data_IF_219262498240
#
_entry.id   IF_219262498240
#
_cell.length_a   1.000
_cell.length_b   1.000
_cell.length_c   1.000
_cell.angle_alpha   90.00
_cell.angle_beta   90.00
_cell.angle_gamma   90.00
#
_symmetry.space_group_name_H-M   'P 1'
#
loop_
_entity.id
_entity.type
_entity.pdbx_description
1 polymer ?
#
# COMPACT_ATOMS: atom_id res chain seq x y z
N UNK A 1 -4.40 9.78 -12.61
CA UNK A 1 -4.53 10.86 -11.64
C UNK A 1 -6.41 11.38 -11.46
N UNK A 2 -7.21 11.66 -12.35
CA UNK A 2 -8.30 11.35 -12.19
C UNK A 2 -9.27 10.16 -11.46
N UNK A 3 -8.80 9.31 -12.51
CA UNK A 3 -9.18 7.87 -11.95
C UNK A 3 -9.01 7.43 -10.47
N UNK A 4 -7.68 7.83 -10.24
CA UNK A 4 -7.17 7.93 -8.92
C UNK A 4 -8.07 8.64 -7.91
N UNK A 5 -8.67 9.75 -8.23
CA UNK A 5 -9.18 10.50 -7.54
C UNK A 5 -10.82 10.19 -7.06
N UNK A 6 -11.70 9.80 -8.25
CA UNK A 6 -12.49 9.30 -8.40
C UNK A 6 -12.48 7.51 -7.84
N UNK A 7 -11.59 6.90 -7.57
CA UNK A 7 -11.13 6.07 -7.02
C UNK A 7 -11.51 5.69 -5.09
N UNK A 8 -10.82 6.99 -5.03
CA UNK A 8 -10.85 7.20 -3.72
C UNK A 8 -12.17 7.40 -3.11
N UNK A 9 -12.79 8.57 -3.80
CA UNK A 9 -14.09 8.65 -3.32
C UNK A 9 -15.14 7.66 -3.47
N UNK A 10 -15.09 6.56 -4.58
CA UNK A 10 -15.63 5.72 -4.83
C UNK A 10 -15.89 4.56 -3.43
N UNK A 11 -14.56 4.07 -3.07
CA UNK A 11 -13.77 3.16 -2.17
C UNK A 11 -13.98 3.63 -0.96
N UNK A 12 -13.50 4.71 -0.88
CA UNK A 12 -13.84 5.46 0.55
C UNK A 12 -15.26 5.92 1.18
N UNK A 13 -16.07 6.14 -0.09
CA UNK A 13 -17.31 5.88 0.40
C UNK A 13 -18.13 5.06 1.32
N UNK A 14 -17.52 3.83 -0.07
CA UNK A 14 -17.96 2.16 0.49
C UNK A 14 -17.78 1.83 1.74
N UNK A 15 -16.40 2.10 2.05
CA UNK A 15 -15.89 1.50 3.48
C UNK A 15 -16.51 2.49 4.50
N UNK A 16 -16.50 4.06 4.22
CA UNK A 16 -17.10 4.96 5.41
C UNK A 16 -18.59 3.95 5.73
N UNK A 17 -19.23 4.00 4.49
CA UNK A 17 -20.67 3.86 5.24
C UNK A 17 -20.89 2.17 5.58
N UNK A 18 -19.99 1.44 5.17
CA UNK A 18 -20.08 -0.26 5.68
C UNK A 18 -19.46 0.34 7.21
N UNK A 19 -18.59 0.53 7.59
CA UNK A 19 -17.67 1.29 8.83
C UNK A 19 -19.19 1.76 9.91
N UNK A 20 -19.61 2.86 9.49
CA UNK A 20 -20.41 3.89 10.14
C UNK A 20 -21.33 2.61 10.06
N UNK A 21 -21.82 1.85 9.83
CA UNK A 21 -23.09 1.09 10.22
C UNK A 21 -22.71 -0.17 11.26
N UNK A 22 -21.39 -0.33 11.08
CA UNK A 22 -20.87 -1.04 12.27
C UNK A 22 -20.76 -0.66 12.92
N UNK A 23 -20.34 0.32 13.31
CA UNK A 23 -20.14 1.10 14.31
C UNK A 23 -21.33 1.50 15.08
N UNK A 24 -22.76 1.84 14.49
CA UNK A 24 -23.89 2.44 14.70
C UNK A 24 -24.46 1.23 15.82
N UNK A 25 -24.21 -0.12 14.91
CA UNK A 25 -24.60 -1.20 15.81
C UNK A 25 -24.26 -1.68 16.90
N UNK A 26 -23.00 -1.00 17.03
CA UNK A 26 -22.24 -1.30 18.61
C UNK A 26 -22.36 -0.39 19.59
N UNK A 27 -22.85 0.80 18.90
CA UNK A 27 -23.68 1.93 20.05
C UNK A 27 -21.77 2.90 19.93
N UNK A 28 -21.28 2.61 19.20
CA UNK A 28 -20.13 3.65 19.67
C UNK A 28 -20.15 4.77 18.62
N UNK A 29 -20.20 6.02 19.61
CA UNK A 29 -19.50 6.92 18.60
C UNK A 29 -18.57 7.55 18.27
N UNK A 30 -18.78 7.11 17.24
CA UNK A 30 -16.92 7.72 16.15
C UNK A 30 -17.48 8.09 15.02
N UNK A 31 -16.97 9.01 14.60
CA UNK A 31 -17.19 9.52 12.74
C UNK A 31 -15.92 8.76 11.95
N UNK A 32 -16.67 8.93 10.70
CA UNK A 32 -15.98 8.32 10.14
C UNK A 32 -15.47 8.97 8.95
N UNK A 33 -14.55 9.44 8.17
CA UNK A 33 -13.95 10.96 7.31
C UNK A 33 -13.14 10.19 5.94
N UNK A 34 -13.51 10.05 5.49
CA UNK A 34 -12.79 9.77 3.62
C UNK A 34 -11.91 10.84 3.14
N UNK A 35 -10.68 10.95 3.53
CA UNK A 35 -10.09 12.22 3.23
C UNK A 35 -9.38 12.16 1.31
N UNK A 36 -9.20 12.28 1.14
CA UNK A 36 -8.82 12.09 -0.66
C UNK A 36 -7.62 12.74 -0.59
N UNK A 37 -6.19 12.66 -0.84
CA UNK A 37 -5.07 11.94 -1.00
C UNK A 37 -4.36 12.26 -1.94
N UNK A 38 -3.15 13.41 -1.86
CA UNK A 38 -1.97 13.60 -2.71
C UNK A 38 -0.72 12.72 -2.13
N UNK A 39 -0.12 12.35 -2.88
CA UNK A 39 1.33 11.89 -2.28
C UNK A 39 2.39 12.43 -3.53
N UNK A 40 3.17 13.40 -2.70
CA UNK A 40 4.54 13.99 -3.33
C UNK A 40 5.39 13.10 -3.58
N UNK A 41 5.71 12.87 -5.26
CA UNK A 41 6.80 11.71 -5.74
C UNK A 41 7.75 12.69 -6.52
N UNK A 42 9.11 11.95 -6.30
CA UNK A 42 10.06 12.42 -7.09
C UNK A 42 10.24 12.38 -8.93
N UNK A 43 10.23 13.93 -9.30
CA UNK A 43 9.80 14.09 -10.52
C UNK A 43 10.94 13.18 -11.31
N UNK A 44 12.55 12.75 -11.28
CA UNK A 44 13.36 12.38 -11.59
C UNK A 44 13.14 10.68 -11.05
N UNK A 45 12.13 10.01 -10.58
CA UNK A 45 12.56 8.96 -10.18
C UNK A 45 12.32 7.51 -11.26
N UNK A 46 13.14 7.04 -11.28
CA UNK A 46 13.41 5.96 -12.05
C UNK A 46 11.68 4.99 -12.88
N UNK A 47 11.04 5.15 -12.02
CA UNK A 47 10.07 4.30 -12.50
C UNK A 47 9.19 5.45 -13.43
N UNK A 48 9.74 6.19 -13.79
CA UNK A 48 8.89 6.96 -14.99
C UNK A 48 9.39 6.40 -16.29
N UNK A 49 10.89 6.56 -16.21
CA UNK A 49 11.19 5.39 -17.53
C UNK A 49 11.37 4.05 -17.17
N UNK A 50 11.13 3.36 -16.52
CA UNK A 50 11.28 1.92 -16.41
C UNK A 50 9.52 1.69 -15.70
N UNK A 51 8.14 1.72 -16.31
CA UNK A 51 7.02 1.55 -15.24
C UNK A 51 6.79 -0.26 -15.48
N UNK A 52 6.79 -0.70 -14.60
CA UNK A 52 6.89 -2.08 -13.69
C UNK A 52 5.26 -2.57 -13.16
N UNK A 53 4.58 -1.39 -12.91
CA UNK A 53 3.54 -1.63 -12.23
C UNK A 53 2.10 -2.21 -13.07
N UNK A 54 1.33 -3.33 -12.94
CA UNK A 54 0.21 -3.53 -13.41
C UNK A 54 -1.14 -3.08 -13.25
N UNK A 55 -1.92 -2.72 -14.40
CA UNK A 55 -3.16 -1.75 -14.00
C UNK A 55 -3.97 -2.51 -15.24
N UNK A 56 -5.17 -2.81 -14.53
CA UNK A 56 -6.51 -2.44 -15.37
C UNK A 56 -6.29 -4.28 -15.46
N UNK A 57 -7.53 -4.34 -16.56
CA UNK A 57 -7.59 -5.86 -17.08
C UNK A 57 -6.61 -6.37 -17.82
N UNK A 58 -7.16 -8.13 -17.77
CA UNK A 58 -6.02 -8.92 -18.14
C UNK A 58 -6.28 -8.68 -20.02
N UNK A 59 -5.66 -8.73 -20.77
CA UNK A 59 -5.83 -8.86 -22.53
C UNK A 59 -4.98 -9.71 -22.74
N UNK A 60 -5.81 -10.81 -23.90
CA UNK A 60 -5.37 -11.42 -24.96
C UNK A 60 -3.69 -11.25 -25.46
N UNK A 61 -3.40 -11.98 -26.31
CA UNK A 61 -2.20 -11.42 -26.87
C UNK A 61 -2.40 -10.68 -27.88
N UNK A 62 -3.52 -10.96 -28.57
CA UNK A 62 -4.36 -9.82 -30.25
C UNK A 62 -4.45 -8.48 -29.54
N UNK A 63 -5.42 -8.71 -28.15
CA UNK A 63 -5.81 -7.28 -27.94
C UNK A 63 -4.45 -6.62 -27.47
N UNK A 64 -3.49 -7.45 -26.46
CA UNK A 64 -2.24 -6.71 -26.58
C UNK A 64 -1.33 -6.16 -27.00
N UNK A 65 -1.44 -6.74 -28.99
CA UNK A 65 -0.83 -6.21 -29.88
C UNK A 65 -1.38 -4.46 -30.07
N UNK A 66 -2.32 -4.69 -29.96
CA UNK A 66 -3.14 -3.90 -30.36
C UNK A 66 -3.20 -2.34 -29.55
N UNK A 67 -3.11 -2.73 -28.16
CA UNK A 67 -2.85 -1.63 -27.05
C UNK A 67 -1.26 -1.21 -27.34
N UNK A 68 -0.38 -2.00 -27.65
CA UNK A 68 1.08 -1.61 -27.55
C UNK A 68 1.28 -0.52 -29.06
N UNK A 69 0.49 -0.84 -30.14
CA UNK A 69 0.49 -0.19 -31.21
C UNK A 69 -0.26 1.44 -31.02
N UNK A 70 -1.22 1.42 -29.50
CA UNK A 70 -1.40 2.53 -29.30
C UNK A 70 -0.63 3.60 -28.04
N UNK A 71 0.54 2.45 -27.85
CA UNK A 71 1.55 3.53 -26.83
C UNK A 71 1.64 2.96 -25.43
N UNK A 72 0.65 2.20 -25.17
CA UNK A 72 0.76 1.59 -23.76
C UNK A 72 1.59 0.43 -23.99
N UNK A 73 2.30 0.70 -22.28
CA UNK A 73 3.50 -0.58 -22.35
C UNK A 73 2.75 -1.61 -21.55
N UNK A 74 3.08 -2.53 -21.99
CA UNK A 74 2.33 -3.89 -21.32
C UNK A 74 3.43 -4.84 -20.86
N UNK A 75 2.96 -6.02 -19.70
CA UNK A 75 3.85 -6.79 -19.51
C UNK A 75 3.33 -7.98 -19.36
N UNK A 76 3.61 -9.28 -19.68
CA UNK A 76 2.51 -10.49 -19.44
C UNK A 76 2.90 -10.60 -17.94
N UNK A 77 1.73 -11.37 -17.62
CA UNK A 77 1.16 -11.89 -16.49
C UNK A 77 0.71 -13.30 -16.41
N UNK A 78 0.60 -14.04 -15.42
CA UNK A 78 0.05 -15.19 -15.33
C UNK A 78 -1.84 -14.95 -15.90
N UNK A 79 -2.01 -15.36 -17.18
CA UNK A 79 -3.61 -15.52 -17.54
C UNK A 79 -3.41 -14.42 -18.48
N UNK A 80 -2.56 -14.07 -18.80
CA UNK A 80 -2.09 -12.38 -20.44
C UNK A 80 -1.46 -11.58 -20.02
N UNK A 81 -2.03 -10.51 -20.60
CA UNK A 81 -1.20 -9.23 -20.96
C UNK A 81 -1.75 -8.31 -19.91
N UNK A 82 -0.99 -7.04 -19.13
CA UNK A 82 -1.86 -6.26 -18.36
C UNK A 82 -0.90 -4.94 -18.78
N UNK A 83 -1.67 -3.84 -18.67
CA UNK A 83 -0.61 -2.30 -18.96
C UNK A 83 0.09 -2.57 -17.74
N UNK A 84 1.74 -1.57 -18.33
CA UNK A 84 2.39 -1.30 -17.12
C UNK A 84 2.41 0.12 -16.96
N UNK A 85 2.20 0.85 -15.41
CA UNK A 85 2.25 2.42 -15.32
C UNK A 85 3.55 2.63 -14.70
N UNK A 86 4.19 3.75 -14.56
CA UNK A 86 5.04 4.00 -13.74
C UNK A 86 4.55 4.07 -11.83
N UNK A 87 5.63 3.44 -10.86
CA UNK A 87 5.47 3.00 -9.76
C UNK A 87 6.28 4.21 -8.86
N UNK A 88 6.25 5.31 -8.41
CA UNK A 88 7.38 6.43 -8.43
C UNK A 88 7.50 5.88 -6.75
N UNK A 89 8.37 5.92 -6.10
CA UNK A 89 7.97 6.20 -4.41
C UNK A 89 7.33 7.25 -3.56
N UNK A 90 6.66 6.77 -2.84
CA UNK A 90 6.21 8.54 -2.00
C UNK A 90 7.06 8.76 -1.05
N UNK A 91 7.15 10.10 -1.43
CA UNK A 91 8.29 11.07 -0.61
C UNK A 91 7.01 11.94 0.29
N UNK A 92 5.90 11.86 0.36
CA UNK A 92 5.33 12.63 1.04
C UNK A 92 3.97 12.84 1.37
N UNK A 93 2.69 12.55 2.02
CA UNK A 93 1.48 12.63 2.34
C UNK A 93 1.36 14.18 2.85
N UNK A 94 0.90 14.79 1.44
CA UNK A 94 0.69 16.19 1.31
C UNK A 94 -0.46 16.50 2.23
N UNK A 95 -1.86 15.90 2.48
CA UNK A 95 -2.81 15.92 3.67
C UNK A 95 -2.37 15.12 4.99
N UNK A 96 -1.24 15.16 5.59
CA UNK A 96 -1.18 14.11 6.80
C UNK A 96 -1.70 15.26 7.75
N UNK A 97 -0.97 16.19 7.89
CA UNK A 97 -1.43 17.39 8.96
C UNK A 97 -3.02 16.98 9.56
N UNK A 98 -3.95 17.06 8.41
CA UNK A 98 -5.24 17.08 8.35
C UNK A 98 -5.60 16.10 8.85
N UNK A 99 -5.24 14.49 8.67
CA UNK A 99 -5.48 13.41 8.88
C UNK A 99 -5.25 13.20 10.42
N UNK A 100 -3.56 13.73 10.62
CA UNK A 100 -3.91 14.01 12.47
C UNK A 100 -4.40 14.22 13.33
N UNK A 101 -4.70 15.66 12.42
CA UNK A 101 -5.76 15.90 12.99
C UNK A 101 -7.18 15.52 13.60
N UNK A 102 -7.13 14.90 12.30
CA UNK A 102 -9.24 13.53 12.78
C UNK A 102 -8.62 12.88 13.28
N UNK A 103 -7.51 12.11 13.25
CA UNK A 103 -7.25 11.25 14.29
C UNK A 103 -6.93 11.04 15.83
N UNK A 104 -6.74 12.76 15.93
CA UNK A 104 -6.61 13.18 17.83
C UNK A 104 -7.39 13.39 17.24
N UNK A 105 -8.63 13.83 16.91
CA UNK A 105 -10.31 14.40 17.09
C UNK A 105 -11.03 13.03 17.73
N UNK A 106 -10.53 12.09 17.41
CA UNK A 106 -10.77 10.58 18.00
C UNK A 106 -11.99 9.70 16.78
N UNK A 107 -12.01 10.29 15.52
CA UNK A 107 -12.74 10.05 14.30
C UNK A 107 -11.24 9.01 13.59
N UNK A 108 -12.25 8.14 12.82
CA UNK A 108 -11.31 6.75 12.06
C UNK A 108 -11.67 7.43 10.62
N UNK A 109 -10.18 7.66 10.01
CA UNK A 109 -10.08 8.46 8.89
C UNK A 109 -9.48 7.23 7.78
N UNK A 110 -10.26 7.04 6.47
CA UNK A 110 -10.09 6.44 5.02
C UNK A 110 -8.95 7.37 4.47
N UNK A 111 -7.81 7.41 4.19
CA UNK A 111 -7.01 7.91 3.34
C UNK A 111 -6.26 7.33 2.38
N UNK A 112 -5.13 7.74 1.25
CA UNK A 112 -4.61 7.14 0.63
C UNK A 112 -5.01 5.85 -0.35
N UNK A 113 -6.35 6.36 -0.68
CA UNK A 113 -6.29 5.25 -1.17
C UNK A 113 -6.31 5.10 -2.95
N UNK A 114 -5.88 3.68 -2.92
CA UNK A 114 -4.86 3.01 -4.19
C UNK A 114 -3.44 3.80 -4.29
N UNK A 115 -3.32 3.90 -3.34
CA UNK A 115 -1.43 5.12 -2.80
C UNK A 115 -1.55 6.14 -2.72
N UNK A 116 -3.01 6.66 -3.10
CA UNK A 116 -2.71 8.17 -3.27
C UNK A 116 -2.99 8.58 -4.88
N UNK A 117 -3.24 10.07 -5.21
CA UNK A 117 -2.42 10.46 -5.97
C UNK A 117 -1.02 11.02 -6.33
N UNK A 118 -0.49 10.93 -7.57
CA UNK A 118 0.66 11.43 -7.63
C UNK A 118 0.82 12.63 -7.91
N UNK A 119 1.29 13.62 -7.20
CA UNK A 119 1.88 14.81 -7.43
C UNK A 119 3.35 15.06 -7.32
N UNK A 120 3.87 16.18 -8.21
CA UNK A 120 5.35 16.64 -8.36
C UNK A 120 5.61 17.85 -7.89
N UNK A 121 6.50 18.49 -7.72
CA UNK A 121 6.50 20.09 -7.28
C UNK A 121 6.97 20.54 -8.93
N UNK A 122 6.04 22.12 -9.33
CA UNK A 122 6.31 22.26 -10.25
C UNK A 122 5.83 23.91 -10.54
N UNK A 123 6.55 24.66 -10.90
CA UNK A 123 6.77 26.10 -10.71
C UNK A 123 5.97 27.00 -9.53
N UNK A 124 6.59 26.34 -8.05
CA UNK A 124 5.71 26.78 -7.22
C UNK A 124 4.71 26.38 -6.60
N UNK A 125 4.02 25.06 -7.32
CA UNK A 125 2.78 24.41 -7.03
C UNK A 125 2.94 22.88 -7.36
N UNK A 126 1.44 22.03 -7.44
CA UNK A 126 1.59 20.84 -7.66
C UNK A 126 1.27 20.56 -8.87
N UNK A 127 1.72 19.47 -9.51
CA UNK A 127 1.26 18.74 -10.67
C UNK A 127 1.15 17.26 -10.86
N UNK A 128 0.13 17.16 -11.00
CA UNK A 128 -0.22 15.70 -11.28
C UNK A 128 0.11 14.64 -11.96
N UNK A 129 0.88 13.68 -11.76
CA UNK A 129 1.34 12.89 -12.87
C UNK A 129 0.69 11.41 -13.02
N UNK A 130 1.18 10.97 -14.37
CA UNK A 130 0.84 9.74 -14.63
C UNK A 130 1.32 8.40 -14.13
N UNK A 131 0.98 7.85 -13.05
CA UNK A 131 1.46 6.93 -12.29
C UNK A 131 0.51 6.47 -11.24
N UNK A 132 1.04 5.10 -10.51
CA UNK A 132 0.21 4.25 -9.62
C UNK A 132 0.89 4.40 -8.15
N UNK A 133 1.41 4.83 -7.34
CA UNK A 133 2.04 4.63 -5.97
C UNK A 133 1.74 3.27 -5.64
N UNK A 134 3.01 1.95 -4.89
CA UNK A 134 2.20 1.65 -4.06
C UNK A 134 1.84 1.93 -2.82
N UNK A 135 0.56 0.70 -2.57
CA UNK A 135 -0.35 1.34 -1.26
C UNK A 135 0.19 0.84 -0.14
N UNK A 136 1.13 -0.31 0.36
CA UNK A 136 1.65 -0.42 1.35
C UNK A 136 2.89 0.41 1.42
N UNK A 137 3.74 1.08 1.05
CA UNK A 137 4.57 2.08 0.72
C UNK A 137 4.13 3.69 1.03
N UNK A 138 2.65 3.59 0.32
CA UNK A 138 2.17 4.74 0.65
C UNK A 138 1.06 4.76 2.29
N UNK A 139 0.90 3.64 2.37
CA UNK A 139 0.39 3.12 3.74
C UNK A 139 1.26 4.20 5.17
N UNK A 140 2.97 3.13 4.50
CA UNK A 140 3.61 3.37 5.81
C UNK A 140 4.37 5.06 5.64
N UNK A 141 4.53 5.47 4.72
CA UNK A 141 5.01 6.86 4.60
C UNK A 141 3.85 8.17 5.55
N UNK A 142 2.42 7.31 4.83
CA UNK A 142 1.40 8.20 6.35
C UNK A 142 1.82 7.07 7.57
N UNK A 143 1.85 6.57 7.63
CA UNK A 143 2.33 5.82 9.03
C UNK A 143 3.11 6.88 10.01
N UNK A 144 4.31 6.79 9.15
CA UNK A 144 5.06 7.17 9.52
C UNK A 144 5.18 8.99 9.92
N UNK A 145 4.53 9.82 8.97
CA UNK A 145 4.49 10.98 9.24
C UNK A 145 3.31 11.41 10.52
N UNK A 146 2.17 10.56 10.78
CA UNK A 146 1.78 10.48 11.69
C UNK A 146 1.95 9.82 12.86
N UNK A 147 3.01 9.65 12.92
CA UNK A 147 3.81 8.86 13.90
C UNK A 147 2.99 7.72 15.02
N UNK A 148 2.65 6.89 13.87
CA UNK A 148 1.62 5.54 14.18
C UNK A 148 2.28 5.10 15.06
N UNK A 149 1.82 4.34 16.53
CA UNK A 149 2.48 3.23 17.25
C UNK A 149 3.08 2.07 16.46
N UNK A 150 1.98 1.30 15.51
CA UNK A 150 1.89 0.10 14.54
C UNK A 150 1.34 0.41 12.92
N UNK A 151 1.90 -0.43 11.87
CA UNK A 151 1.38 -0.68 10.81
C UNK A 151 0.64 -2.48 10.72
N UNK A 152 -0.36 -2.08 10.14
CA UNK A 152 -0.99 -3.42 9.66
C UNK A 152 -1.46 -3.39 8.48
N UNK A 153 -0.61 -4.73 7.70
CA UNK A 153 -0.58 -4.82 6.28
C UNK A 153 -1.43 -5.84 6.05
N UNK A 154 -2.51 -5.73 5.86
CA UNK A 154 -3.59 -6.79 5.34
C UNK A 154 -3.49 -7.65 3.93
N UNK A 155 -3.16 -8.88 3.62
CA UNK A 155 -3.06 -9.28 2.38
C UNK A 155 -3.71 -10.80 2.28
N UNK A 156 -3.58 -11.06 1.20
CA UNK A 156 -4.43 -12.58 0.87
C UNK A 156 -3.81 -14.10 1.28
N UNK A 157 -3.01 -13.89 1.72
CA UNK A 157 -1.87 -15.05 2.77
C UNK A 157 -1.68 -14.49 4.48
N UNK A 158 -2.03 -15.72 5.10
CA UNK A 158 -1.94 -15.79 6.32
C UNK A 158 -0.45 -15.45 7.26
N UNK A 159 0.51 -15.06 6.52
CA UNK A 159 1.66 -14.47 6.91
C UNK A 159 2.82 -14.54 6.14
N UNK A 160 3.72 -14.00 6.27
CA UNK A 160 4.96 -14.18 5.63
C UNK A 160 5.72 -15.43 5.90
N UNK A 161 6.30 -15.95 4.37
CA UNK A 161 7.13 -17.03 4.55
C UNK A 161 8.37 -16.86 3.91
N UNK A 162 9.71 -17.52 4.29
CA UNK A 162 10.64 -17.68 3.93
C UNK A 162 10.56 -19.27 2.80
N UNK A 163 11.51 -18.89 1.54
CA UNK A 163 11.49 -20.21 0.40
C UNK A 163 9.80 -20.70 -0.22
N UNK A 164 9.22 -19.24 0.03
CA UNK A 164 7.73 -19.40 -0.31
C UNK A 164 7.40 -20.58 -2.04
N UNK A 165 6.70 -21.40 -1.97
CA UNK A 165 6.56 -22.44 -2.64
C UNK A 165 7.38 -23.61 -3.03
N UNK A 166 8.64 -23.58 -1.82
CA UNK A 166 9.64 -24.72 -1.72
C UNK A 166 8.76 -25.71 -0.67
N UNK A 167 10.01 -26.48 -0.66
CA UNK A 167 9.70 -28.21 -0.09
C UNK A 167 10.32 -27.74 1.54
N UNK A 168 11.12 -26.56 1.67
CA UNK A 168 11.15 -26.21 3.17
C UNK A 168 10.39 -24.97 3.54
N UNK A 169 9.51 -24.35 2.56
CA UNK A 169 8.93 -23.64 2.99
C UNK A 169 8.57 -23.32 4.36
N UNK A 170 9.10 -22.18 5.13
CA UNK A 170 8.16 -22.08 6.36
C UNK A 170 7.85 -20.86 7.13
N UNK A 171 6.35 -20.43 7.37
CA UNK A 171 6.08 -19.41 8.06
C UNK A 171 6.60 -18.38 9.22
N UNK A 172 6.76 -17.43 8.68
CA UNK A 172 7.45 -16.45 9.94
C UNK A 172 6.50 -16.01 10.70
N UNK A 173 6.44 -16.59 12.46
CA UNK A 173 6.03 -15.70 13.49
C UNK A 173 6.42 -14.61 14.33
N UNK A 174 6.93 -14.23 14.75
CA UNK A 174 8.05 -12.65 15.16
C UNK A 174 8.86 -12.51 14.62
N UNK A 175 9.23 -11.73 14.18
CA UNK A 175 10.99 -11.71 13.69
C UNK A 175 11.67 -9.91 13.88
N UNK A 176 12.38 -9.78 13.97
CA UNK A 176 13.48 -8.79 14.73
C UNK A 176 13.63 -8.02 13.37
N UNK A 177 13.59 -6.74 13.19
CA UNK A 177 14.36 -5.74 11.68
C UNK A 177 15.20 -6.31 11.63
N UNK A 178 16.07 -6.76 11.74
CA UNK A 178 17.42 -7.21 11.65
C UNK A 178 17.72 -8.75 10.66
N UNK A 179 16.57 -9.54 11.25
CA UNK A 179 16.11 -10.51 10.93
C UNK A 179 15.55 -10.43 9.12
N UNK A 180 14.58 -9.52 9.29
CA UNK A 180 13.50 -9.38 8.11
C UNK A 180 14.19 -8.62 6.97
N UNK A 181 15.13 -7.64 7.32
CA UNK A 181 16.36 -7.09 6.46
C UNK A 181 17.01 -7.79 5.81
N UNK A 182 17.96 -8.97 6.24
CA UNK A 182 18.94 -9.92 5.75
C UNK A 182 18.29 -10.44 5.13
N UNK A 183 16.36 -11.34 5.25
CA UNK A 183 15.41 -11.61 4.34
C UNK A 183 15.26 -11.35 3.39
N UNK A 184 14.98 -10.21 3.62
CA UNK A 184 14.50 -9.09 2.00
C UNK A 184 15.61 -9.36 1.34
N UNK A 185 17.24 -8.77 1.61
CA UNK A 185 18.53 -8.24 0.48
C UNK A 185 18.97 -9.87 0.30
N UNK A 186 18.44 -11.13 0.49
CA UNK A 186 18.47 -12.40 0.35
C UNK A 186 17.49 -12.50 -0.73
N UNK A 187 16.29 -12.04 -0.88
CA UNK A 187 15.23 -12.02 -2.06
C UNK A 187 14.76 -12.85 -2.11
N UNK A 188 14.67 -12.98 -0.47
CA UNK A 188 13.17 -14.15 -0.16
C UNK A 188 11.76 -13.97 -0.51
N UNK A 189 11.52 -12.66 -0.59
CA UNK A 189 10.26 -11.75 -0.95
C UNK A 189 9.96 -11.30 -2.48
N UNK A 190 8.96 -11.83 -3.06
CA UNK A 190 9.05 -11.23 -4.56
C UNK A 190 8.83 -9.89 -5.00
N UNK A 191 9.05 -8.85 -5.57
CA UNK A 191 9.23 -7.88 -5.99
C UNK A 191 7.68 -7.10 -6.44
N UNK A 192 6.82 -8.02 -6.97
CA UNK A 192 5.49 -7.64 -7.18
C UNK A 192 4.01 -8.08 -6.41
N UNK A 193 4.66 -8.94 -4.73
CA UNK A 193 3.50 -9.37 -3.86
C UNK A 193 4.11 -8.85 -2.35
N UNK A 194 4.90 -10.03 -2.04
CA UNK A 194 5.17 -10.12 -0.63
C UNK A 194 6.31 -8.69 -0.22
N UNK A 195 7.52 -8.57 -1.50
CA UNK A 195 8.55 -7.59 -1.34
C UNK A 195 8.03 -5.85 -0.93
N UNK A 196 6.99 -5.58 -1.51
CA UNK A 196 6.51 -4.16 -0.96
C UNK A 196 6.00 -3.99 0.61
N UNK A 197 5.50 -5.21 1.03
CA UNK A 197 4.84 -5.11 1.99
C UNK A 197 5.73 -5.34 3.40
N UNK A 198 6.52 -5.71 2.65
CA UNK A 198 8.27 -6.17 3.82
C UNK A 198 9.21 -4.80 3.50
N UNK A 199 9.09 -4.37 2.89
CA UNK A 199 9.31 -3.04 2.59
C UNK A 199 8.98 -1.98 3.35
N UNK A 200 7.69 -1.65 2.78
CA UNK A 200 7.02 -1.23 3.77
C UNK A 200 7.16 -1.24 5.81
N UNK A 201 6.82 -2.55 6.16
CA UNK A 201 7.24 -2.99 7.29
C UNK A 201 8.83 -2.69 8.11
N UNK A 202 9.43 -2.78 7.29
CA UNK A 202 11.00 -2.49 7.14
C UNK A 202 10.94 -0.86 7.70
N UNK A 203 10.55 -0.11 6.40
CA UNK A 203 11.05 1.51 6.45
C UNK A 203 9.81 2.18 7.73
N UNK A 204 9.26 1.47 7.98
CA UNK A 204 8.06 2.31 9.02
C UNK A 204 8.71 1.81 10.57
N UNK A 205 9.41 0.69 11.06
CA UNK A 205 10.41 0.62 11.93
C UNK A 205 11.56 0.91 11.90
N UNK A 206 12.35 1.40 11.26
CA UNK A 206 13.24 1.93 10.82
C UNK A 206 12.80 3.78 11.02
N UNK A 207 12.12 4.35 10.43
CA UNK A 207 11.55 5.41 11.10
C UNK A 207 10.59 5.65 12.09
N UNK A 208 11.23 4.70 12.95
CA UNK A 208 10.75 5.30 14.18
C UNK A 208 9.50 4.22 14.63
N UNK A 209 8.47 3.17 14.29
CA UNK A 209 7.06 2.88 14.19
C UNK A 209 7.77 2.01 14.99
N UNK A 210 7.11 0.91 16.11
CA UNK A 210 7.29 -0.04 16.97
C UNK A 210 7.03 -1.52 16.67
N UNK A 211 6.11 -2.01 16.11
CA UNK A 211 5.48 -2.53 15.50
C UNK A 211 4.91 -2.82 13.94
N UNK A 212 5.31 -3.63 13.34
CA UNK A 212 4.78 -3.76 11.61
C UNK A 212 3.98 -5.02 11.81
N UNK A 213 2.99 -5.46 11.24
CA UNK A 213 2.57 -6.84 11.13
C UNK A 213 1.92 -7.00 10.01
N UNK A 214 1.66 -8.24 9.39
CA UNK A 214 1.44 -8.97 7.94
C UNK A 214 0.65 -9.44 8.28
N UNK A 215 -0.60 -9.94 7.78
CA UNK A 215 -1.40 -10.79 8.18
C UNK A 215 -3.00 -11.00 7.05
N UNK A 216 -3.54 -11.86 7.13
CA UNK A 216 -4.61 -12.16 6.48
C UNK A 216 -5.65 -11.50 7.37
N UNK A 217 -6.62 -10.97 6.40
CA UNK A 217 -8.18 -10.18 6.61
C UNK A 217 -8.95 -10.61 7.82
N UNK A 218 -8.94 -12.09 7.51
CA UNK A 218 -9.50 -12.97 8.68
C UNK A 218 -8.91 -13.27 9.92
N UNK A 219 -7.60 -12.69 9.64
CA UNK A 219 -6.58 -12.79 11.39
C UNK A 219 -6.44 -11.59 11.83
N UNK A 220 -7.08 -10.83 11.27
CA UNK A 220 -6.41 -9.54 11.35
C UNK A 220 -6.48 -9.07 12.74
N UNK A 221 -7.71 -9.22 14.40
CA UNK A 221 -7.88 -9.18 15.34
C UNK A 221 -6.69 -9.96 15.86
N UNK A 222 -6.76 -11.55 15.74
CA UNK A 222 -5.76 -12.08 16.17
C UNK A 222 -4.31 -11.86 15.74
N UNK A 223 -3.97 -11.35 15.08
CA UNK A 223 -2.67 -10.51 14.23
C UNK A 223 -2.75 -9.68 15.51
N UNK A 224 -3.16 -8.71 15.68
CA UNK A 224 -3.40 -7.60 16.96
C UNK A 224 -2.77 -7.98 17.78
N UNK A 225 -3.41 -9.57 18.66
CA UNK A 225 -2.77 -10.18 20.23
C UNK A 225 -2.01 -10.96 19.50
N UNK A 226 -1.33 -10.91 18.63
CA UNK A 226 -0.06 -11.44 18.45
C UNK A 226 0.07 -12.85 18.24
N UNK A 227 -1.13 -13.59 18.35
CA UNK A 227 -1.59 -14.90 17.86
C UNK A 227 -1.48 -15.61 16.46
N UNK A 228 -1.21 -14.71 15.33
CA UNK A 228 -1.41 -14.72 13.94
C UNK A 228 -0.37 -13.67 13.80
N UNK A 229 -0.65 -14.42 12.13
CA UNK A 229 0.11 -13.33 10.58
C UNK A 229 2.03 -13.10 11.28
N UNK A 230 2.39 -12.52 10.52
CA UNK A 230 4.14 -12.01 10.97
C UNK A 230 4.27 -10.83 11.89
N UNK A 231 5.13 -10.87 13.20
CA UNK A 231 4.97 -9.64 13.79
C UNK A 231 6.56 -9.26 13.41
N UNK A 232 6.25 -8.12 12.94
CA UNK A 232 8.14 -7.31 12.90
C UNK A 232 8.34 -6.10 13.89
N UNK A 233 9.49 -6.60 14.97
CA UNK A 233 9.87 -5.97 15.96
C UNK A 233 10.96 -5.00 16.01
N UNK A 234 11.22 -4.00 16.72
CA UNK A 234 12.95 -3.38 16.48
C UNK A 234 13.64 -3.82 17.71
#
# INVERSE_FOLDING_TARGET
RVCGAMSQGQVGYMIAQCMTAALHDRQLDKQVATVVTQVLVDEDDPAFEHPTKPVGPVYRHDDALRRIKEGYRMTQQKGGWRIVVPSPDPRSILESPVIKQLIEAGHIVVAVGGGGIPVVESGGGLRGVEAVIDKDLAAEELASEIEADGLLILTDVEAVYVNYGEDDQRMLGEVTLDEIEQLYHDGQFPPGSMGPKVLAAIRFLQNGGKTAIIASIDNAWEALQGNAGTRIVR
#
